data_IF_898649353495
#
_entry.id   IF_898649353495
#
_cell.length_a   1.000
_cell.length_b   1.000
_cell.length_c   1.000
_cell.angle_alpha   90.00
_cell.angle_beta   90.00
_cell.angle_gamma   90.00
#
_symmetry.space_group_name_H-M   'P 1'
#
loop_
_entity.id
_entity.type
_entity.pdbx_description
1 polymer ?
#
# COMPACT_ATOMS: atom_id res chain seq x y z
N UNK A 1 -49.91 -6.69 -16.30
CA UNK A 1 -48.99 -5.86 -16.84
C UNK A 1 -48.00 -5.46 -15.57
N UNK A 2 -48.38 -5.44 -14.32
CA UNK A 2 -47.63 -5.46 -13.25
C UNK A 2 -46.52 -6.63 -13.20
N UNK A 3 -46.47 -7.90 -12.81
CA UNK A 3 -46.03 -9.30 -12.81
C UNK A 3 -44.24 -8.71 -13.72
N UNK A 4 -44.56 -8.51 -15.34
CA UNK A 4 -44.00 -8.48 -15.96
C UNK A 4 -42.34 -7.48 -15.36
N UNK A 5 -43.00 -5.57 -15.24
CA UNK A 5 -42.43 -4.64 -14.77
C UNK A 5 -42.07 -5.42 -13.49
N UNK A 6 -42.48 -6.28 -12.54
CA UNK A 6 -41.98 -6.56 -11.44
C UNK A 6 -40.42 -7.16 -11.27
N UNK A 7 -41.08 -8.27 -12.52
CA UNK A 7 -39.80 -9.19 -12.84
C UNK A 7 -38.46 -8.35 -13.57
N UNK A 8 -39.08 -7.52 -14.19
CA UNK A 8 -37.77 -6.78 -15.06
C UNK A 8 -37.21 -5.94 -14.04
N UNK A 9 -37.70 -5.58 -12.88
CA UNK A 9 -37.03 -4.69 -11.60
C UNK A 9 -35.62 -5.73 -11.04
N UNK A 10 -36.57 -6.94 -10.97
CA UNK A 10 -35.99 -7.75 -9.88
C UNK A 10 -34.31 -8.43 -10.59
N UNK A 11 -34.65 -8.08 -12.00
CA UNK A 11 -33.43 -8.70 -12.78
C UNK A 11 -32.47 -7.20 -13.07
N UNK A 12 -32.87 -6.38 -13.22
CA UNK A 12 -31.92 -5.11 -13.02
C UNK A 12 -31.28 -5.13 -11.72
N UNK A 13 -31.66 -5.26 -10.44
CA UNK A 13 -31.08 -5.39 -9.22
C UNK A 13 -30.61 -6.15 -8.72
N UNK A 14 -30.47 -7.73 -9.48
CA UNK A 14 -29.72 -8.80 -9.50
C UNK A 14 -28.50 -8.40 -10.53
N UNK A 15 -28.50 -8.14 -11.48
CA UNK A 15 -27.33 -7.49 -12.05
C UNK A 15 -26.42 -6.48 -11.38
N UNK A 16 -27.21 -5.23 -11.02
CA UNK A 16 -26.67 -4.28 -10.12
C UNK A 16 -25.67 -4.63 -9.06
N UNK A 17 -26.21 -5.81 -8.41
CA UNK A 17 -25.50 -6.40 -7.14
C UNK A 17 -24.50 -7.19 -7.67
N UNK A 18 -24.36 -7.99 -8.70
CA UNK A 18 -23.22 -9.04 -9.53
C UNK A 18 -22.68 -7.80 -10.19
N UNK A 19 -22.60 -6.81 -10.33
CA UNK A 19 -21.59 -5.60 -10.93
C UNK A 19 -21.21 -5.11 -10.03
N UNK A 20 -21.93 -4.64 -8.87
CA UNK A 20 -20.94 -4.26 -7.45
C UNK A 20 -20.09 -4.92 -6.89
N UNK A 21 -20.58 -6.28 -6.66
CA UNK A 21 -19.66 -7.33 -5.78
C UNK A 21 -18.36 -7.63 -7.09
N UNK A 22 -18.11 -7.91 -8.75
CA UNK A 22 -17.07 -7.59 -9.34
C UNK A 22 -16.57 -6.68 -9.58
N UNK A 23 -16.84 -5.06 -9.41
CA UNK A 23 -16.22 -4.11 -8.99
C UNK A 23 -15.34 -4.11 -7.66
N UNK A 24 -16.01 -4.50 -6.57
CA UNK A 24 -15.31 -4.61 -5.97
C UNK A 24 -14.42 -5.63 -5.29
N UNK A 25 -14.45 -6.84 -6.19
CA UNK A 25 -13.55 -7.88 -6.23
C UNK A 25 -12.32 -7.53 -7.18
N UNK A 26 -12.66 -7.16 -8.19
CA UNK A 26 -11.52 -5.52 -9.68
C UNK A 26 -11.06 -4.91 -8.25
N UNK A 27 -11.28 -3.94 -7.32
CA UNK A 27 -10.83 -3.74 -6.70
C UNK A 27 -10.11 -3.96 -5.68
N UNK A 28 -10.80 -4.65 -5.10
CA UNK A 28 -9.30 -5.39 -4.08
C UNK A 28 -8.22 -6.55 -4.51
N UNK A 29 -8.35 -6.67 -5.83
CA UNK A 29 -7.44 -7.87 -7.01
C UNK A 29 -6.34 -6.39 -7.21
N UNK A 30 -7.05 -5.48 -8.07
CA UNK A 30 -6.52 -4.35 -8.27
C UNK A 30 -5.31 -3.93 -6.81
N UNK A 31 -5.82 -3.78 -5.96
CA UNK A 31 -5.20 -3.43 -4.36
C UNK A 31 -3.91 -4.09 -4.05
N UNK A 32 -4.46 -5.64 -3.95
CA UNK A 32 -3.91 -6.71 -3.66
C UNK A 32 -2.73 -7.77 -4.60
N UNK A 33 -2.91 -6.71 -6.27
CA UNK A 33 -1.71 -7.03 -6.97
C UNK A 33 -0.22 -6.75 -7.31
N UNK A 34 0.38 -5.50 -5.76
CA UNK A 34 1.36 -5.50 -6.03
C UNK A 34 1.30 -4.10 -6.66
N UNK A 35 0.98 -4.15 -7.86
CA UNK A 35 0.82 -2.45 -9.10
C UNK A 35 1.35 -1.49 -8.41
N UNK A 36 0.90 -1.34 -7.26
CA UNK A 36 1.11 0.09 -6.07
C UNK A 36 2.26 -0.04 -5.42
N UNK A 37 2.79 -1.31 -5.30
CA UNK A 37 3.41 -1.11 -4.44
C UNK A 37 5.24 -0.56 -4.78
N UNK A 38 5.51 1.02 -4.67
CA UNK A 38 6.83 1.29 -5.41
C UNK A 38 8.08 0.96 -4.42
N UNK A 39 8.79 0.53 -5.59
CA UNK A 39 9.95 0.20 -5.50
C UNK A 39 11.23 0.78 -4.79
N UNK A 40 10.56 2.22 -4.64
CA UNK A 40 11.33 3.40 -4.02
C UNK A 40 11.02 3.26 -2.99
N UNK A 41 10.12 3.19 -2.27
CA UNK A 41 9.58 3.13 -0.61
C UNK A 41 10.13 1.94 -0.18
N UNK A 42 10.40 0.28 -1.12
CA UNK A 42 10.92 -0.73 -0.59
C UNK A 42 13.00 -0.52 -0.11
N UNK A 43 13.32 0.64 -1.19
CA UNK A 43 14.52 1.31 -0.89
C UNK A 43 14.94 2.00 0.03
N UNK A 44 14.13 2.91 0.18
CA UNK A 44 13.74 4.28 1.09
C UNK A 44 13.93 3.26 2.69
N UNK A 45 13.39 2.15 2.84
CA UNK A 45 12.98 1.57 3.84
C UNK A 45 14.49 0.50 3.99
N UNK A 46 15.17 0.08 3.26
CA UNK A 46 16.74 -0.50 3.36
C UNK A 46 17.39 0.60 3.54
N UNK A 47 17.50 1.93 3.25
CA UNK A 47 18.48 3.27 3.42
C UNK A 47 18.31 3.78 4.68
N UNK A 48 17.06 3.38 5.17
CA UNK A 48 16.69 3.79 6.89
C UNK A 48 17.70 2.89 7.38
N UNK A 49 16.98 1.34 7.54
CA UNK A 49 17.68 0.98 8.27
C UNK A 49 19.49 0.22 7.92
N UNK A 50 20.07 0.91 6.69
CA UNK A 50 21.80 0.89 6.45
C UNK A 50 21.87 1.88 7.23
N UNK A 51 21.09 3.02 8.09
CA UNK A 51 21.71 3.89 8.62
C UNK A 51 22.12 5.30 7.59
N UNK A 52 21.27 5.79 6.20
CA UNK A 52 20.88 6.64 5.17
C UNK A 52 20.42 7.80 6.38
N UNK A 53 20.76 9.16 6.30
CA UNK A 53 20.45 10.41 6.32
C UNK A 53 19.26 10.39 6.45
N UNK A 54 18.08 10.69 7.48
CA UNK A 54 17.12 11.30 7.30
C UNK A 54 16.35 12.38 6.25
N UNK A 55 16.74 13.06 6.11
CA UNK A 55 16.96 13.94 5.05
C UNK A 55 16.83 12.93 3.46
N UNK A 56 17.66 12.39 3.11
CA UNK A 56 18.39 11.35 1.71
C UNK A 56 16.58 10.45 1.95
N UNK A 57 16.13 9.61 3.20
CA UNK A 57 15.42 8.42 3.40
C UNK A 57 14.12 9.57 3.25
N UNK A 58 13.45 10.91 3.64
CA UNK A 58 12.24 11.88 3.54
C UNK A 58 12.59 11.76 1.78
N UNK A 59 13.41 12.07 0.93
CA UNK A 59 13.85 12.75 -0.27
C UNK A 59 13.28 11.53 -1.11
N UNK A 60 13.90 10.26 -0.94
CA UNK A 60 13.37 9.49 -1.44
C UNK A 60 11.96 8.57 -1.17
N UNK A 61 11.02 9.13 -0.21
CA UNK A 61 9.85 9.42 -0.02
C UNK A 61 8.92 10.06 -0.75
N UNK A 62 9.72 11.33 -1.10
CA UNK A 62 8.77 12.42 -1.55
C UNK A 62 8.89 11.79 -3.22
N UNK A 63 9.99 11.27 -3.58
CA UNK A 63 9.97 10.67 -4.71
C UNK A 63 8.48 9.80 -5.43
N UNK A 64 8.19 9.37 -4.56
CA UNK A 64 6.78 8.09 -4.57
C UNK A 64 6.20 9.12 -4.49
N UNK A 65 4.92 8.89 -5.97
CA UNK A 65 3.75 9.35 -6.56
C UNK A 65 2.89 9.74 -5.28
N UNK A 66 2.82 9.30 -4.35
CA UNK A 66 1.97 8.44 -3.37
C UNK A 66 2.33 9.12 -1.89
N UNK A 67 3.12 9.92 -2.00
CA UNK A 67 3.38 10.25 -0.89
C UNK A 67 4.06 11.45 -0.69
N UNK A 68 3.33 12.31 -0.10
CA UNK A 68 3.89 14.17 0.19
C UNK A 68 5.14 14.37 1.54
N UNK A 69 5.57 15.49 1.44
CA UNK A 69 6.31 16.10 2.51
C UNK A 69 5.72 15.61 3.97
N UNK A 70 4.67 15.75 4.01
CA UNK A 70 3.84 15.88 5.17
C UNK A 70 4.28 14.29 5.61
N UNK A 71 3.47 13.49 4.52
CA UNK A 71 3.40 12.08 4.70
C UNK A 71 4.85 11.36 5.21
N UNK A 72 5.89 12.04 4.53
CA UNK A 72 6.89 11.25 4.77
C UNK A 72 7.45 12.10 5.91
N UNK A 73 7.15 13.41 6.55
CA UNK A 73 7.75 13.19 7.73
C UNK A 73 6.94 12.58 9.17
N UNK A 74 5.54 12.09 8.47
CA UNK A 74 4.95 11.23 9.49
C UNK A 74 5.29 9.90 9.61
N UNK A 75 5.75 9.42 8.66
CA UNK A 75 6.50 7.94 8.22
C UNK A 75 7.37 8.34 9.28
N UNK A 76 8.48 8.66 9.36
CA UNK A 76 10.13 9.08 9.59
C UNK A 76 9.57 9.48 11.39
N UNK A 77 8.63 9.95 11.48
CA UNK A 77 8.45 9.93 13.13
C UNK A 77 8.27 8.99 13.37
N UNK A 78 7.47 8.22 12.73
CA UNK A 78 6.60 6.79 13.70
C UNK A 78 7.62 5.54 13.75
N UNK A 79 8.84 5.42 12.29
CA UNK A 79 9.44 4.53 12.14
C UNK A 79 10.87 4.75 13.04
N UNK A 80 11.06 6.12 13.56
CA UNK A 80 12.61 6.78 14.04
C UNK A 80 13.07 5.44 15.23
N UNK A 81 12.10 5.49 15.82
CA UNK A 81 12.26 4.12 17.49
C UNK A 81 12.58 3.47 16.91
N UNK A 82 12.18 2.46 15.82
CA UNK A 82 12.45 1.12 15.93
C UNK A 82 14.12 1.24 14.54
N UNK A 83 14.12 2.04 14.94
CA UNK A 83 15.49 1.83 13.61
C UNK A 83 16.70 0.97 14.27
N UNK A 84 16.65 0.77 15.08
CA UNK A 84 18.31 -0.09 15.66
C UNK A 84 17.81 -1.25 15.33
N UNK A 85 16.41 -1.56 15.65
CA UNK A 85 15.99 -2.96 15.57
C UNK A 85 16.66 -3.95 14.27
N UNK A 86 17.31 -5.00 14.56
CA UNK A 86 17.69 -5.69 13.62
C UNK A 86 17.49 -6.53 12.43
N UNK A 87 15.74 -6.65 12.54
CA UNK A 87 15.19 -7.10 11.39
C UNK A 87 13.80 -6.27 11.58
N UNK A 88 13.38 -5.33 12.71
CA UNK A 88 12.64 -4.71 13.10
C UNK A 88 12.28 -3.08 12.59
N UNK A 89 13.29 -2.59 12.26
CA UNK A 89 13.25 -1.14 11.44
C UNK A 89 12.61 -1.44 10.43
N UNK A 90 12.93 -2.76 9.67
CA UNK A 90 12.49 -2.33 8.10
C UNK A 90 10.95 -2.76 8.28
N UNK A 91 10.78 -3.40 8.83
CA UNK A 91 9.27 -4.21 8.97
C UNK A 91 8.20 -2.87 9.69
N UNK A 92 9.11 -2.15 10.67
CA UNK A 92 8.18 -0.91 11.28
C UNK A 92 8.08 -0.30 10.35
N UNK A 93 9.07 0.61 9.63
CA UNK A 93 9.14 1.59 8.53
C UNK A 93 8.31 1.66 7.24
N UNK A 94 7.69 0.39 6.79
CA UNK A 94 7.18 -0.43 5.88
C UNK A 94 5.64 -0.40 6.64
N UNK A 95 5.84 -0.53 7.91
CA UNK A 95 3.93 -0.33 8.88
C UNK A 95 3.81 0.72 9.18
N UNK A 96 4.63 1.74 9.37
CA UNK A 96 4.52 3.14 9.44
C UNK A 96 3.84 3.93 8.12
N UNK A 97 4.31 3.18 6.59
CA UNK A 97 3.86 3.88 5.79
C UNK A 97 2.75 3.00 5.24
N UNK A 98 2.63 1.99 6.14
CA UNK A 98 0.76 1.55 5.49
C UNK A 98 -0.08 2.21 6.65
N UNK A 99 0.25 2.76 7.66
CA UNK A 99 -0.61 3.52 8.79
C UNK A 99 -0.66 4.83 7.81
N UNK A 100 -0.27 5.74 7.39
CA UNK A 100 -0.05 7.03 6.87
C UNK A 100 -1.02 6.73 5.69
N UNK A 101 -0.77 5.93 4.77
CA UNK A 101 -1.10 5.72 3.56
C UNK A 101 -2.83 5.64 4.15
N UNK A 102 -3.01 5.06 5.11
CA UNK A 102 -4.01 4.15 5.61
C UNK A 102 -4.55 3.07 5.08
N UNK A 103 -3.55 2.57 4.39
CA UNK A 103 -4.32 1.23 3.68
C UNK A 103 -2.79 0.15 3.84
N UNK A 104 -3.38 -0.90 3.99
CA UNK A 104 -1.71 -2.10 3.77
C UNK A 104 -1.32 -2.70 2.40
N UNK A 105 -0.83 -1.65 1.82
CA UNK A 105 -0.52 -1.87 0.52
C UNK A 105 0.77 -2.51 0.03
N UNK A 106 1.54 -1.93 1.38
CA UNK A 106 3.28 -2.76 1.76
C UNK A 106 3.25 -3.50 1.58
N UNK A 107 4.13 -5.06 1.72
CA UNK A 107 4.21 -6.17 1.86
C UNK A 107 5.43 -5.59 3.53
N UNK A 108 5.17 -6.14 3.98
CA UNK A 108 6.23 -6.01 5.81
C UNK A 108 7.26 -7.29 5.32
N UNK A 109 7.41 -7.78 4.27
CA UNK A 109 8.40 -8.65 3.91
C UNK A 109 9.41 -8.15 3.27
N UNK A 110 10.57 -8.21 3.80
CA UNK A 110 11.75 -7.82 3.15
C UNK A 110 12.14 -8.55 2.27
N UNK A 111 11.89 -8.07 0.51
CA UNK A 111 12.49 -8.52 -0.54
C UNK A 111 13.24 -9.36 -0.63
N UNK A 112 13.55 -10.33 -0.75
CA UNK A 112 14.68 -11.10 -1.24
C UNK A 112 15.28 -10.53 -2.44
N UNK A 113 16.73 -10.23 -2.28
CA UNK A 113 16.80 -10.01 -3.22
C UNK A 113 17.85 -11.32 -4.00
N UNK A 114 16.84 -12.60 -4.06
CA UNK A 114 17.28 -13.44 -4.46
C UNK A 114 17.54 -13.65 -5.96
N UNK A 115 18.97 -13.36 -5.91
CA UNK A 115 20.04 -13.70 -7.55
C UNK A 115 18.88 -13.29 -8.97
N UNK A 116 19.11 -12.51 -9.43
CA UNK A 116 19.06 -12.91 -10.91
C UNK A 116 20.09 -13.24 -11.33
N UNK A 117 20.60 -14.58 -11.68
CA UNK A 117 21.72 -15.35 -11.99
C UNK A 117 21.70 -15.03 -13.51
#
# INVERSE_FOLDING_TARGET
MDGFMANVGLLAVAFFIVYIYKKALEWNDYRHSGFYESEKVYKAADEFVHGALPDEVKESLVDCDMIDETDAENIMTLATHHRSDKDGGYRAFIRSVNEVLGEDVYSEKRPRHDAKR
#
